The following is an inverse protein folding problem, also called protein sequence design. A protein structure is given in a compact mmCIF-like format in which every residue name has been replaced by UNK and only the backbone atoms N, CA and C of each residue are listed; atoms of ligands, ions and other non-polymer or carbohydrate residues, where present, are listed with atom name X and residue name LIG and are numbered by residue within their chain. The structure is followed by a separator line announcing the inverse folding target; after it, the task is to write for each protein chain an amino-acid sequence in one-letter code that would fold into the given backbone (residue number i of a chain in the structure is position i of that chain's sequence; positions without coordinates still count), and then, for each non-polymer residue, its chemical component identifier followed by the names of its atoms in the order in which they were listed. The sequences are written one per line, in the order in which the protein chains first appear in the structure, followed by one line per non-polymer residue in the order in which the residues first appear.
data_IF_035943146290
#
_entry.id   IF_035943146290
#
_cell.length_a   1.000
_cell.length_b   1.000
_cell.length_c   1.000
_cell.angle_alpha   90.00
_cell.angle_beta   90.00
_cell.angle_gamma   90.00
#
_symmetry.space_group_name_H-M   'P 1'
#
loop_
_entity.id
_entity.type
_entity.pdbx_description
1 polymer ?
#
# COMPACT_ATOMS: atom_id res chain seq x y z
N UNK A 1 27.85 -18.76 2.90
CA UNK A 1 27.09 -19.29 2.35
C UNK A 1 25.57 -19.19 3.19
N UNK A 2 24.90 -18.19 3.06
CA UNK A 2 23.58 -18.08 3.41
C UNK A 2 22.50 -18.67 3.62
N UNK A 3 22.42 -19.86 4.22
CA UNK A 3 20.98 -20.74 3.53
C UNK A 3 19.93 -20.36 4.31
N UNK A 4 18.84 -19.91 3.06
CA UNK A 4 17.56 -19.44 2.97
C UNK A 4 16.67 -20.60 3.89
N UNK A 5 16.51 -20.04 5.00
CA UNK A 5 15.53 -21.04 5.99
C UNK A 5 14.34 -21.01 5.67
N UNK A 6 13.66 -22.47 5.39
CA UNK A 6 12.25 -22.07 5.15
C UNK A 6 11.63 -21.55 5.59
N UNK A 7 10.56 -21.06 5.44
CA UNK A 7 9.27 -20.67 6.31
C UNK A 7 8.88 -21.77 7.27
N UNK A 8 8.91 -21.69 8.60
CA UNK A 8 8.58 -22.30 9.71
C UNK A 8 7.14 -22.56 9.46
N UNK A 9 6.11 -23.92 9.14
CA UNK A 9 4.85 -23.95 8.62
C UNK A 9 4.31 -24.11 10.21
N UNK A 10 3.86 -23.27 10.58
CA UNK A 10 2.84 -22.94 12.01
C UNK A 10 1.66 -23.79 11.06
N UNK A 11 1.13 -24.45 12.05
CA UNK A 11 0.02 -25.48 11.38
C UNK A 11 -1.26 -24.67 10.76
N UNK A 12 -1.30 -24.57 9.69
CA UNK A 12 -2.54 -23.83 8.92
C UNK A 12 -4.10 -24.53 10.29
N UNK A 13 -4.68 -23.12 10.58
CA UNK A 13 -5.95 -23.28 11.85
C UNK A 13 -7.33 -24.04 10.54
N UNK A 14 -7.49 -25.45 11.75
CA UNK A 14 -8.45 -26.21 11.08
C UNK A 14 -9.90 -25.86 11.58
N UNK A 15 -9.95 -24.74 12.46
CA UNK A 15 -11.28 -24.32 12.57
C UNK A 15 -11.88 -23.06 12.63
N UNK A 16 -13.05 -22.40 12.75
CA UNK A 16 -13.79 -21.11 12.48
C UNK A 16 -13.41 -20.94 13.93
N UNK A 17 -13.23 -19.83 14.20
CA UNK A 17 -12.84 -19.29 15.70
C UNK A 17 -13.53 -17.64 15.77
N UNK A 18 -14.75 -17.42 17.03
CA UNK A 18 -15.45 -16.35 16.87
C UNK A 18 -14.98 -15.74 18.44
N UNK A 19 -14.64 -14.19 18.62
CA UNK A 19 -14.34 -13.53 19.81
C UNK A 19 -14.66 -12.62 20.20
N UNK A 20 -15.17 -12.47 21.11
CA UNK A 20 -15.34 -11.25 21.54
C UNK A 20 -14.51 -10.17 22.46
N UNK A 21 -14.40 -8.69 21.72
CA UNK A 21 -13.11 -8.34 22.71
C UNK A 21 -13.81 -6.92 23.14
N UNK A 22 -13.80 -6.90 24.55
CA UNK A 22 -13.61 -5.70 24.88
C UNK A 22 -12.87 -5.30 26.04
N UNK A 23 -13.00 -3.90 25.62
CA UNK A 23 -11.93 -3.12 26.43
C UNK A 23 -12.18 -1.64 26.67
N UNK A 24 -11.56 -0.79 27.41
CA UNK A 24 -12.21 0.62 27.93
C UNK A 24 -11.49 1.63 27.32
N UNK A 25 -11.35 2.56 27.85
CA UNK A 25 -10.31 4.13 27.67
C UNK A 25 -11.03 4.52 28.65
N UNK A 26 -10.33 5.05 29.46
CA UNK A 26 -10.50 6.57 30.53
C UNK A 26 -9.45 7.51 30.08
N UNK A 27 -9.82 8.60 29.87
CA UNK A 27 -9.53 10.25 29.86
C UNK A 27 -8.84 10.27 27.82
N UNK A 28 -9.48 9.38 27.15
CA UNK A 28 -8.38 9.30 25.88
C UNK A 28 -9.37 9.03 24.93
N UNK A 29 -8.75 9.30 23.57
CA UNK A 29 -9.26 8.76 22.06
C UNK A 29 -9.32 7.80 21.17
N UNK A 30 -9.76 6.48 21.86
CA UNK A 30 -9.45 5.49 21.04
C UNK A 30 -9.40 5.53 19.38
N UNK A 31 -10.21 6.40 18.88
CA UNK A 31 -10.17 6.48 17.34
C UNK A 31 -10.49 7.99 16.80
N UNK A 32 -9.77 8.49 16.40
CA UNK A 32 -10.11 9.98 15.92
C UNK A 32 -10.40 9.72 14.59
N UNK A 33 -11.58 11.12 14.56
CA UNK A 33 -12.16 11.57 13.35
C UNK A 33 -11.11 11.78 12.20
N UNK A 34 -11.23 11.98 11.74
CA UNK A 34 -10.03 13.11 10.06
C UNK A 34 -10.93 13.90 10.04
N UNK A 35 -12.45 14.00 9.66
CA UNK A 35 -13.97 15.14 9.42
C UNK A 35 -13.91 15.84 10.93
N UNK A 36 -13.72 15.01 11.65
CA UNK A 36 -13.94 16.01 12.80
C UNK A 36 -13.25 16.72 13.86
N UNK A 37 -11.88 16.73 12.96
CA UNK A 37 -10.96 17.42 13.86
C UNK A 37 -10.03 16.68 15.07
N UNK A 38 -10.41 15.74 14.45
CA UNK A 38 -9.08 14.42 15.73
C UNK A 38 -10.46 14.18 16.77
N UNK A 39 -11.71 14.53 16.97
CA UNK A 39 -12.74 13.83 18.10
C UNK A 39 -12.72 12.59 18.04
N UNK A 40 -12.97 12.33 19.16
CA UNK A 40 -13.56 10.27 19.04
C UNK A 40 -14.29 9.98 17.85
N UNK A 41 -14.91 9.08 17.29
CA UNK A 41 -15.67 8.91 16.30
C UNK A 41 -16.73 8.42 17.18
N UNK A 42 -17.99 9.02 16.66
CA UNK A 42 -19.54 8.85 16.84
C UNK A 42 -19.96 8.24 15.45
N UNK A 43 -21.34 6.77 15.52
CA UNK A 43 -22.06 6.19 15.26
C UNK A 43 -23.01 7.26 15.12
N UNK A 44 -23.35 8.19 13.52
CA UNK A 44 -24.43 9.21 13.25
C UNK A 44 -26.06 8.68 13.79
N UNK A 45 -26.02 7.44 13.58
CA UNK A 45 -27.28 7.02 13.76
C UNK A 45 -27.66 6.55 15.36
N UNK A 46 -27.11 5.83 16.24
CA UNK A 46 -26.50 5.64 17.70
C UNK A 46 -26.02 6.34 18.73
N UNK A 47 -25.29 7.10 18.03
CA UNK A 47 -24.52 8.18 19.08
C UNK A 47 -23.26 7.49 19.77
N UNK A 48 -23.11 6.18 19.71
CA UNK A 48 -22.23 5.58 20.09
C UNK A 48 -21.09 5.79 19.45
N UNK A 49 -19.68 5.85 20.67
CA UNK A 49 -18.49 5.38 20.18
C UNK A 49 -18.07 4.44 19.42
N UNK A 50 -17.30 4.72 18.43
CA UNK A 50 -17.05 4.09 16.88
C UNK A 50 -15.56 4.00 17.09
N UNK A 51 -15.38 2.26 17.44
CA UNK A 51 -13.50 2.09 16.89
C UNK A 51 -13.84 1.28 15.21
N UNK A 52 -13.18 1.65 14.99
CA UNK A 52 -12.87 1.19 13.24
C UNK A 52 -12.41 -0.17 13.40
N UNK A 53 -12.41 -1.35 12.93
CA UNK A 53 -12.13 -2.42 12.02
C UNK A 53 -10.32 -2.05 12.04
N UNK A 54 -10.11 -1.06 10.75
CA UNK A 54 -8.95 -0.36 10.49
C UNK A 54 -8.36 0.09 11.96
N UNK A 55 -8.17 0.55 12.89
CA UNK A 55 -7.79 1.34 14.03
C UNK A 55 -7.33 0.10 15.06
N UNK A 56 -8.23 -1.20 14.81
CA UNK A 56 -8.23 -1.91 15.49
C UNK A 56 -6.77 -3.02 14.73
N UNK A 57 -6.71 -3.41 13.51
CA UNK A 57 -5.85 -3.90 12.38
C UNK A 57 -4.64 -3.15 12.82
N UNK A 58 -4.60 -1.64 12.17
CA UNK A 58 -3.44 -1.50 13.14
C UNK A 58 -2.83 -1.41 14.58
N UNK A 59 -3.35 -1.24 15.57
CA UNK A 59 -2.95 -2.04 16.59
C UNK A 59 -2.22 -3.24 16.42
N UNK A 60 -2.91 -3.90 16.06
CA UNK A 60 -2.47 -5.77 16.57
C UNK A 60 -1.18 -5.80 15.56
N UNK A 61 -1.39 -4.89 14.43
CA UNK A 61 -0.07 -4.83 13.47
C UNK A 61 0.96 -4.29 14.01
N UNK A 62 1.12 -3.04 14.66
CA UNK A 62 2.09 -2.35 15.34
C UNK A 62 2.40 -3.18 16.79
N UNK A 63 1.26 -3.84 17.73
CA UNK A 63 1.67 -5.34 18.34
C UNK A 63 2.96 -6.06 17.82
N UNK A 64 2.13 -6.58 16.89
CA UNK A 64 3.05 -7.96 15.96
C UNK A 64 4.29 -7.43 15.41
N UNK A 65 4.51 -6.12 15.14
CA UNK A 65 5.83 -5.76 14.59
C UNK A 65 6.66 -5.70 16.07
N UNK A 66 6.58 -4.86 17.21
CA UNK A 66 7.00 -4.78 18.23
C UNK A 66 7.55 -6.86 18.39
N UNK A 67 6.80 -7.38 18.84
CA UNK A 67 6.80 -8.47 19.28
C UNK A 67 7.30 -9.42 18.85
N UNK A 68 7.34 -9.27 17.50
CA UNK A 68 7.87 -9.98 16.67
C UNK A 68 9.46 -9.58 15.48
N UNK A 69 9.73 -9.03 16.57
CA UNK A 69 11.32 -8.02 16.03
C UNK A 69 11.97 -8.40 15.89
N UNK A 70 13.00 -9.07 14.51
CA UNK A 70 14.18 -9.90 14.20
C UNK A 70 13.72 -11.32 14.01
N UNK A 71 12.28 -11.48 14.11
CA UNK A 71 11.66 -12.88 14.19
C UNK A 71 11.46 -13.17 13.22
N UNK A 72 11.93 -14.28 12.19
CA UNK A 72 11.83 -14.98 10.62
C UNK A 72 9.93 -15.36 10.71
N UNK A 73 9.60 -14.89 9.92
CA UNK A 73 7.95 -14.89 9.51
C UNK A 73 6.90 -14.16 10.35
N UNK A 74 7.70 -13.14 11.17
CA UNK A 74 6.71 -12.07 11.53
C UNK A 74 6.92 -10.47 10.93
N UNK A 75 7.57 -10.70 9.86
CA UNK A 75 7.54 -9.39 8.80
C UNK A 75 6.10 -8.99 8.22
N UNK A 76 5.58 -7.73 8.41
CA UNK A 76 4.68 -7.42 7.97
C UNK A 76 4.23 -6.67 6.93
N UNK A 77 3.56 -6.97 6.23
CA UNK A 77 3.33 -6.18 4.63
C UNK A 77 3.20 -4.42 4.46
N UNK A 78 2.48 -3.91 5.57
CA UNK A 78 2.59 -2.75 5.81
C UNK A 78 3.02 -2.04 7.02
N UNK A 79 3.83 -1.60 7.08
CA UNK A 79 4.55 -1.28 8.34
C UNK A 79 4.02 0.34 8.55
N UNK A 80 4.48 0.51 9.86
CA UNK A 80 4.67 2.32 10.21
C UNK A 80 5.38 3.35 9.65
N UNK A 81 5.15 4.17 9.62
CA UNK A 81 6.42 5.40 9.45
C UNK A 81 7.49 5.09 10.11
N UNK A 82 7.29 4.22 11.58
CA UNK A 82 8.63 3.83 11.97
C UNK A 82 9.71 2.82 11.60
N UNK A 83 9.47 2.27 10.60
CA UNK A 83 9.89 1.16 9.66
C UNK A 83 11.15 1.96 8.77
N UNK A 84 12.36 0.81 8.31
CA UNK A 84 12.83 1.33 7.86
C UNK A 84 12.55 1.41 6.23
N UNK A 85 13.10 2.46 5.60
CA UNK A 85 12.97 3.29 4.47
C UNK A 85 12.09 2.01 3.25
N UNK A 86 12.69 0.74 3.43
CA UNK A 86 12.85 -0.27 2.31
C UNK A 86 11.68 -0.96 2.45
N UNK A 87 11.48 -1.40 3.60
CA UNK A 87 10.09 -2.04 4.09
C UNK A 87 8.80 -0.90 4.38
N UNK A 88 8.92 0.58 4.06
CA UNK A 88 7.66 1.30 3.73
C UNK A 88 7.17 1.84 2.32
N UNK A 89 8.12 1.39 1.39
CA UNK A 89 7.85 1.22 -0.04
C UNK A 89 7.36 0.28 -0.37
N UNK A 90 5.93 -0.43 -0.54
CA UNK A 90 5.28 -1.59 -1.17
C UNK A 90 6.44 -2.09 -2.39
N UNK A 91 6.75 -1.26 -3.41
CA UNK A 91 6.62 -1.38 -4.94
C UNK A 91 8.26 -2.12 -4.74
N UNK A 92 9.19 -1.46 -3.76
CA UNK A 92 10.24 -2.11 -3.30
C UNK A 92 10.56 -3.28 -2.82
N UNK A 93 9.46 -3.72 -1.72
CA UNK A 93 9.11 -5.22 -1.42
C UNK A 93 8.41 -6.27 -2.16
N UNK A 94 7.58 -5.77 -3.28
CA UNK A 94 7.64 -6.67 -4.06
C UNK A 94 8.68 -6.61 -5.39
N UNK A 95 9.67 -5.70 -4.82
CA UNK A 95 10.97 -6.19 -6.35
C UNK A 95 11.86 -7.32 -5.03
N UNK A 96 11.83 -7.23 -3.86
CA UNK A 96 12.77 -8.29 -3.03
C UNK A 96 11.82 -9.57 -3.37
N UNK A 97 10.86 -9.39 -3.75
CA UNK A 97 10.40 -10.92 -4.20
C UNK A 97 10.61 -11.19 -5.14
N UNK A 98 10.88 -10.56 -6.25
CA UNK A 98 10.34 -10.98 -7.33
C UNK A 98 12.37 -11.03 -7.87
N UNK A 99 13.01 -10.32 -7.03
CA UNK A 99 14.64 -10.45 -6.95
C UNK A 99 14.73 -11.65 -6.45
N UNK A 100 14.14 -12.35 -5.51
CA UNK A 100 14.42 -13.54 -4.51
C UNK A 100 14.04 -14.87 -5.66
N UNK A 101 13.05 -14.61 -6.45
CA UNK A 101 12.44 -15.76 -7.70
C UNK A 101 12.67 -16.05 -8.94
N UNK A 102 14.00 -14.93 -8.98
CA UNK A 102 15.15 -14.75 -10.35
C UNK A 102 13.63 -14.28 -11.15
N UNK A 103 13.23 -13.60 -11.29
CA UNK A 103 11.88 -13.35 -12.03
C UNK A 103 12.12 -11.71 -12.95
N UNK A 104 12.33 -11.79 -13.81
CA UNK A 104 12.13 -10.29 -14.45
C UNK A 104 10.97 -9.57 -14.73
N UNK A 105 11.04 -8.37 -14.21
CA UNK A 105 9.27 -7.65 -14.08
C UNK A 105 9.69 -7.80 -16.01
N UNK A 106 8.04 -7.60 -16.47
CA UNK A 106 7.48 -7.51 -17.60
C UNK A 106 7.56 -5.66 -18.40
N UNK A 107 8.19 -5.85 -19.41
CA UNK A 107 8.56 -4.34 -20.47
C UNK A 107 7.30 -3.78 -19.75
N UNK A 108 7.17 -2.77 -18.82
CA UNK A 108 5.71 -1.48 -18.83
C UNK A 108 5.42 -1.34 -20.11
N UNK A 109 4.07 -1.22 -19.71
CA UNK A 109 3.04 -0.84 -21.13
C UNK A 109 3.30 1.08 -21.07
N UNK A 110 3.34 1.01 -22.17
CA UNK A 110 3.70 2.63 -22.21
C UNK A 110 2.34 3.02 -21.47
N UNK A 111 2.58 4.39 -20.42
CA UNK A 111 1.77 5.10 -20.22
C UNK A 111 0.56 5.34 -20.93
N UNK A 112 -0.85 5.55 -20.48
CA UNK A 112 -1.66 5.45 -21.13
C UNK A 112 -1.55 7.13 -21.32
N UNK A 113 -1.43 7.76 -22.67
CA UNK A 113 -1.23 9.15 -22.94
C UNK A 113 -3.00 9.56 -23.19
N UNK A 114 -2.92 10.21 -22.32
CA UNK A 114 -4.38 11.10 -22.12
C UNK A 114 -4.32 12.11 -23.37
N UNK A 115 -5.41 11.83 -24.51
CA UNK A 115 -5.77 11.97 -25.07
C UNK A 115 -7.21 11.73 -25.51
N UNK A 116 -8.28 12.02 -24.40
CA UNK A 116 -9.81 11.76 -24.92
C UNK A 116 -10.23 13.21 -25.95
N UNK A 117 -9.95 13.36 -26.97
CA UNK A 117 -10.68 13.57 -28.15
C UNK A 117 -11.55 15.01 -28.14
N UNK A 118 -10.97 16.08 -28.02
CA UNK A 118 -12.24 17.27 -28.33
C UNK A 118 -12.02 18.41 -29.91
N UNK A 119 -12.20 17.84 -30.86
CA UNK A 119 -12.45 18.41 -32.17
C UNK A 119 -11.30 18.79 -33.25
N UNK A 120 -11.49 18.62 -34.37
CA UNK A 120 -12.40 18.54 -35.62
C UNK A 120 -10.94 17.91 -36.36
N UNK A 121 -11.71 17.43 -38.09
CA UNK A 121 -11.34 16.75 -38.70
C UNK A 121 -10.18 17.01 -39.74
N UNK A 122 -9.38 16.45 -40.63
CA UNK A 122 -8.79 16.52 -41.90
C UNK A 122 -8.55 15.71 -42.71
N UNK A 123 -9.07 16.12 -44.12
CA UNK A 123 -8.98 15.42 -45.27
C UNK A 123 -7.33 14.86 -45.92
N UNK A 124 -7.08 13.82 -46.45
CA UNK A 124 -5.59 13.35 -46.63
C UNK A 124 -4.92 14.16 -47.92
N UNK A 125 -3.44 14.43 -47.60
CA UNK A 125 -2.82 14.00 -48.42
C UNK A 125 -2.15 15.32 -49.27
N UNK A 126 -1.34 15.73 -49.43
CA UNK A 126 0.06 15.42 -50.33
C UNK A 126 1.43 15.98 -50.36
N UNK A 127 2.22 15.19 -50.22
CA UNK A 127 3.63 15.36 -51.03
C UNK A 127 4.53 16.44 -50.88
N UNK A 128 5.97 16.38 -50.32
CA UNK A 128 7.13 16.20 -50.74
C UNK A 128 8.00 17.59 -49.96
N UNK A 129 9.14 17.06 -49.57
CA UNK A 129 10.47 17.17 -49.42
C UNK A 129 10.40 18.79 -49.25
N UNK A 130 11.19 19.46 -48.41
CA UNK A 130 12.41 20.08 -48.91
C UNK A 130 13.41 20.79 -47.91
N UNK A 131 14.66 20.62 -47.42
CA UNK A 131 15.49 21.30 -46.53
C UNK A 131 15.65 22.44 -46.40
N UNK A 132 15.98 23.35 -45.03
CA UNK A 132 16.60 24.49 -45.00
C UNK A 132 17.45 24.12 -43.73
N UNK A 133 18.49 24.26 -42.84
CA UNK A 133 19.42 25.23 -44.07
C UNK A 133 19.49 26.50 -43.38
N UNK A 134 20.47 26.80 -41.64
CA UNK A 134 21.08 27.87 -41.68
C UNK A 134 20.84 29.38 -41.10
N UNK A 135 21.29 29.83 -40.01
CA UNK A 135 21.49 31.11 -39.79
C UNK A 135 20.20 31.97 -39.49
N UNK A 136 19.92 32.88 -37.79
CA UNK A 136 20.68 33.51 -37.38
C UNK A 136 20.71 34.57 -37.46
N UNK A 137 19.94 35.44 -36.28
CA UNK A 137 20.58 36.90 -35.80
C UNK A 137 19.80 37.05 -34.24
#
# INVERSE_FOLDING_TARGET
MSTATAPQTAATVSRRYDFVLLFDVTDGNPNGDPDSGNLPRLDPQTLQGLVTDVCLKRKIRNAIAVIGRDRPGYDLYFQTQDAVYEKRVLNLIHKSAWDALGIEPAKEAPAPTGDDGGAKPNKPGRGAKAKAGDRGD
#
